data_IF_104413777274
#
_entry.id   IF_104413777274
#
_cell.length_a   1.000
_cell.length_b   1.000
_cell.length_c   1.000
_cell.angle_alpha   90.00
_cell.angle_beta   90.00
_cell.angle_gamma   90.00
#
_symmetry.space_group_name_H-M   'P 1'
#
loop_
_entity.id
_entity.type
_entity.pdbx_description
1 polymer ?
#
# COMPACT_ATOMS: atom_id res chain seq x y z
N UNK A 1 -8.57 17.77 -27.37
CA UNK A 1 -6.65 17.79 -27.88
C UNK A 1 -6.15 18.96 -27.58
N UNK A 2 -6.65 20.03 -27.40
CA UNK A 2 -5.51 21.56 -26.87
C UNK A 2 -4.88 21.21 -25.12
N UNK A 3 -5.66 20.65 -24.35
CA UNK A 3 -4.88 20.31 -23.23
C UNK A 3 -3.90 19.25 -23.28
N UNK A 4 -3.97 17.94 -24.07
CA UNK A 4 -2.63 17.47 -24.19
C UNK A 4 -1.31 18.05 -24.96
N UNK A 5 -1.94 19.02 -25.68
CA UNK A 5 -0.86 19.95 -26.47
C UNK A 5 0.11 20.56 -25.12
N UNK A 6 -0.62 21.46 -24.40
CA UNK A 6 -0.35 22.30 -23.35
C UNK A 6 0.49 21.52 -22.31
N UNK A 7 0.16 20.61 -22.13
CA UNK A 7 0.91 19.74 -21.19
C UNK A 7 2.40 19.00 -22.22
N UNK A 8 2.42 18.43 -23.22
CA UNK A 8 3.66 18.47 -24.16
C UNK A 8 4.56 19.13 -23.77
N UNK A 9 3.92 20.56 -24.33
CA UNK A 9 4.59 21.98 -24.56
C UNK A 9 5.22 22.35 -22.92
N UNK A 10 4.49 22.11 -22.20
CA UNK A 10 5.02 22.24 -20.80
C UNK A 10 6.13 21.41 -20.28
N UNK A 11 5.94 19.69 -20.49
CA UNK A 11 6.80 18.97 -19.96
C UNK A 11 7.95 18.91 -20.44
N UNK A 12 8.07 19.12 -21.80
CA UNK A 12 9.30 20.09 -22.94
C UNK A 12 10.21 20.88 -22.66
N UNK A 13 9.39 21.95 -21.76
CA UNK A 13 10.06 23.01 -21.17
C UNK A 13 10.78 22.71 -19.84
N UNK A 14 9.92 22.21 -18.87
CA UNK A 14 10.67 21.96 -18.08
C UNK A 14 11.37 20.69 -17.58
N UNK A 15 11.66 19.56 -18.56
CA UNK A 15 12.36 18.92 -18.84
C UNK A 15 13.66 19.35 -19.93
N UNK A 16 13.84 20.25 -20.38
CA UNK A 16 14.76 21.16 -20.90
C UNK A 16 15.81 21.82 -19.60
N UNK A 17 14.95 22.44 -18.60
CA UNK A 17 15.18 23.48 -17.86
C UNK A 17 15.92 22.43 -16.39
N UNK A 18 14.82 21.40 -16.15
CA UNK A 18 15.30 20.41 -15.09
C UNK A 18 15.29 19.03 -15.54
N UNK A 19 16.02 18.33 -16.12
CA UNK A 19 16.43 17.25 -16.28
C UNK A 19 16.48 15.85 -15.05
N UNK A 20 15.72 15.44 -14.72
CA UNK A 20 15.00 13.93 -14.12
C UNK A 20 16.10 13.00 -14.08
N UNK A 21 16.55 12.47 -13.69
CA UNK A 21 17.23 10.87 -14.19
C UNK A 21 16.35 9.94 -13.24
N UNK A 22 15.89 8.76 -14.25
CA UNK A 22 14.81 7.86 -13.71
C UNK A 22 15.48 7.36 -12.59
N UNK A 23 15.13 6.89 -11.42
CA UNK A 23 15.43 6.28 -10.41
C UNK A 23 15.83 4.83 -10.28
N UNK A 24 15.42 3.96 -11.55
CA UNK A 24 15.11 3.06 -11.93
C UNK A 24 16.36 2.53 -13.27
N UNK A 25 16.35 3.36 -14.03
CA UNK A 25 17.21 2.83 -15.20
C UNK A 25 18.35 4.00 -15.69
N UNK A 26 18.58 4.95 -14.93
CA UNK A 26 19.50 6.04 -15.12
C UNK A 26 18.77 7.01 -16.30
N UNK A 27 18.15 6.81 -17.24
CA UNK A 27 17.79 7.12 -18.37
C UNK A 27 16.65 8.23 -18.22
N UNK A 28 16.22 9.07 -18.55
CA UNK A 28 15.39 11.02 -18.91
C UNK A 28 14.19 10.48 -18.18
N UNK A 29 13.11 11.01 -17.19
CA UNK A 29 11.79 11.25 -16.91
C UNK A 29 11.55 12.00 -18.37
N UNK A 30 10.86 11.48 -19.20
CA UNK A 30 10.00 12.48 -20.05
C UNK A 30 8.82 13.43 -19.82
N UNK A 31 8.28 12.71 -18.45
CA UNK A 31 6.94 13.84 -18.20
C UNK A 31 7.14 14.25 -16.75
N UNK A 32 6.67 14.97 -16.50
CA UNK A 32 6.42 15.69 -15.01
C UNK A 32 5.34 14.85 -14.15
N UNK A 33 4.65 14.11 -15.02
CA UNK A 33 3.37 13.48 -14.64
C UNK A 33 4.07 11.97 -13.83
N UNK A 34 5.55 11.11 -14.37
CA UNK A 34 5.56 10.40 -14.42
C UNK A 34 6.55 10.28 -13.59
N UNK A 35 6.65 11.58 -12.48
CA UNK A 35 7.46 11.74 -11.44
C UNK A 35 8.95 11.22 -11.30
N UNK A 36 9.51 10.10 -10.72
CA UNK A 36 10.62 9.30 -10.61
C UNK A 36 11.53 8.65 -11.45
N UNK A 37 10.27 7.92 -12.41
CA UNK A 37 10.37 6.62 -13.30
C UNK A 37 10.51 7.18 -14.58
N UNK A 38 10.95 7.14 -15.90
CA UNK A 38 10.70 7.06 -16.78
C UNK A 38 9.26 6.22 -17.09
N UNK A 39 8.80 6.85 -18.57
CA UNK A 39 7.71 6.10 -19.30
C UNK A 39 7.86 4.63 -18.98
N UNK A 40 9.00 3.63 -19.76
CA UNK A 40 9.38 2.71 -19.91
C UNK A 40 9.37 1.95 -18.17
N UNK A 41 10.10 2.45 -17.74
CA UNK A 41 9.91 1.81 -16.78
C UNK A 41 8.65 1.36 -15.81
N UNK A 42 7.69 2.47 -16.10
CA UNK A 42 6.35 2.38 -15.44
C UNK A 42 5.71 1.72 -16.28
N UNK A 43 5.70 0.94 -17.28
CA UNK A 43 5.50 -0.06 -18.25
C UNK A 43 5.67 -1.50 -18.39
N UNK A 44 6.89 -1.88 -17.02
CA UNK A 44 7.29 -2.67 -17.25
C UNK A 44 6.12 -4.06 -16.48
N UNK A 45 6.46 -4.74 -16.91
CA UNK A 45 5.11 -6.04 -16.37
C UNK A 45 5.41 -6.27 -15.32
N UNK A 46 6.69 -6.42 -14.74
CA UNK A 46 6.93 -6.44 -13.39
C UNK A 46 6.21 -5.92 -12.64
N UNK A 47 5.52 -4.95 -12.91
CA UNK A 47 5.21 -3.85 -11.50
C UNK A 47 3.55 -4.67 -12.18
N UNK A 48 2.96 -5.06 -13.47
CA UNK A 48 1.63 -5.69 -13.24
C UNK A 48 1.62 -6.98 -12.93
N UNK A 49 2.64 -7.83 -12.89
CA UNK A 49 2.71 -9.44 -12.38
C UNK A 49 1.90 -9.51 -11.42
N UNK A 50 1.15 -8.67 -10.83
CA UNK A 50 0.36 -9.36 -9.30
C UNK A 50 -1.00 -9.66 -10.68
N UNK A 51 -1.45 -8.81 -11.21
CA UNK A 51 -2.67 -8.42 -12.10
C UNK A 51 -2.75 -10.15 -13.10
N UNK A 52 -1.84 -10.62 -13.12
CA UNK A 52 -1.56 -12.29 -13.90
C UNK A 52 -1.96 -13.16 -13.08
N UNK A 53 -2.70 -14.66 -13.33
CA UNK A 53 -2.40 -15.38 -12.75
C UNK A 53 -3.75 -15.99 -11.42
N UNK A 54 -3.94 -16.81 -10.44
CA UNK A 54 -4.76 -16.77 -9.44
C UNK A 54 -3.85 -15.96 -8.54
N UNK A 55 -5.03 -15.35 -7.86
CA UNK A 55 -4.25 -14.08 -6.53
C UNK A 55 -5.17 -15.21 -5.86
N UNK A 56 -4.81 -14.64 -4.48
CA UNK A 56 -5.49 -15.32 -3.21
C UNK A 56 -6.46 -14.09 -3.50
N UNK A 57 -7.37 -14.40 -2.72
CA UNK A 57 -8.85 -13.23 -2.56
C UNK A 57 -9.08 -12.58 -1.57
N UNK A 58 -7.92 -13.04 -0.32
CA UNK A 58 -8.10 -12.17 0.72
C UNK A 58 -6.61 -11.38 0.43
N UNK A 59 -5.75 -11.63 0.53
CA UNK A 59 -4.48 -10.69 0.49
C UNK A 59 -4.49 -10.17 -0.97
N UNK A 60 -4.66 -10.71 -2.26
CA UNK A 60 -4.04 -10.44 -3.37
C UNK A 60 -2.62 -11.19 -3.71
N UNK A 61 -2.25 -11.94 -2.70
CA UNK A 61 -0.69 -12.82 -3.25
C UNK A 61 -0.86 -13.41 -4.37
N UNK A 62 -0.06 -13.54 -5.47
CA UNK A 62 -0.10 -14.50 -6.33
C UNK A 62 -0.29 -16.30 -5.69
N UNK A 63 -0.74 -17.25 -6.42
CA UNK A 63 -0.90 -18.32 -5.62
C UNK A 63 -0.31 -18.77 -7.36
N UNK A 64 1.20 -19.40 -6.28
CA UNK A 64 1.84 -20.44 -7.38
C UNK A 64 0.91 -21.78 -7.94
N UNK A 65 0.76 -22.02 -8.96
CA UNK A 65 -0.34 -23.91 -9.30
C UNK A 65 1.42 -24.28 -9.09
N UNK A 66 1.82 -25.32 -8.34
CA UNK A 66 2.48 -26.89 -8.71
C UNK A 66 2.86 -27.15 -9.84
N UNK A 67 3.93 -26.11 -10.57
CA UNK A 67 3.73 -26.96 -12.18
C UNK A 67 5.41 -27.36 -11.92
N UNK A 68 6.40 -27.32 -10.87
CA UNK A 68 7.43 -28.09 -10.92
C UNK A 68 8.10 -28.98 -9.48
N UNK A 69 7.42 -29.89 -9.64
CA UNK A 69 8.04 -30.79 -8.75
C UNK A 69 9.19 -31.07 -7.86
N UNK A 70 8.57 -30.20 -6.66
CA UNK A 70 9.46 -30.40 -5.52
C UNK A 70 8.57 -30.03 -3.80
N UNK A 71 8.43 -30.99 -3.66
CA UNK A 71 8.31 -31.43 -1.96
C UNK A 71 7.76 -29.65 -1.64
N UNK A 72 6.26 -29.24 -1.85
CA UNK A 72 5.74 -28.42 -1.34
C UNK A 72 4.66 -29.07 -0.59
N UNK A 73 4.98 -28.49 0.78
CA UNK A 73 3.45 -28.72 1.94
C UNK A 73 2.11 -28.50 1.31
N UNK A 74 1.64 -29.52 1.08
CA UNK A 74 -0.12 -29.60 0.74
C UNK A 74 -0.70 -28.24 0.59
N UNK A 75 -2.02 -28.08 -0.82
CA UNK A 75 -2.56 -27.41 -0.41
C UNK A 75 -3.47 -27.57 0.09
N UNK A 76 -3.84 -27.03 1.34
CA UNK A 76 -5.07 -27.63 2.30
C UNK A 76 -5.95 -26.89 0.89
N UNK A 77 -7.13 -27.35 0.68
CA UNK A 77 -8.89 -27.27 -0.25
C UNK A 77 -8.49 -25.83 -0.53
N UNK A 78 -8.73 -26.45 -2.04
CA UNK A 78 -9.49 -24.75 -3.00
C UNK A 78 -10.80 -23.66 -2.53
N UNK A 79 -9.60 -23.16 -1.40
CA UNK A 79 -10.74 -22.12 -0.97
C UNK A 79 -11.00 -20.94 -1.59
N UNK A 80 -9.62 -20.64 -2.40
CA UNK A 80 -8.86 -19.15 -2.84
C UNK A 80 -8.36 -18.35 -2.02
N UNK A 81 -7.82 -19.23 -0.95
CA UNK A 81 -6.73 -18.53 -0.17
C UNK A 81 -5.57 -18.96 0.15
N UNK A 82 -4.32 -17.89 0.20
CA UNK A 82 -3.32 -18.61 0.26
C UNK A 82 -3.04 -19.12 1.83
N UNK A 83 -2.09 -19.75 2.71
CA UNK A 83 -1.92 -20.11 3.48
C UNK A 83 -1.30 -19.22 4.74
N UNK A 84 -0.44 -18.37 4.31
CA UNK A 84 0.00 -17.08 4.75
C UNK A 84 -0.42 -16.27 5.30
N UNK A 85 -2.27 -15.54 5.16
CA UNK A 85 -3.01 -14.96 5.00
C UNK A 85 -4.03 -15.41 6.08
N UNK A 86 -4.17 -16.78 6.42
CA UNK A 86 -5.55 -17.27 7.65
C UNK A 86 -5.31 -16.46 8.50
N UNK A 87 -4.18 -16.43 9.57
CA UNK A 87 -4.22 -15.50 10.27
C UNK A 87 -4.52 -14.12 10.86
N UNK A 88 -4.31 -13.35 9.74
CA UNK A 88 -4.29 -11.75 9.29
C UNK A 88 -5.81 -11.39 9.80
N UNK A 89 -5.64 -10.29 10.29
CA UNK A 89 -7.15 -9.75 10.77
C UNK A 89 -7.71 -9.19 9.86
N UNK A 90 -6.90 -8.61 8.51
CA UNK A 90 -7.89 -7.95 7.84
C UNK A 90 -8.79 -8.18 6.63
N UNK A 91 -9.89 -8.21 6.04
CA UNK A 91 -11.10 -9.13 5.25
C UNK A 91 -10.23 -9.09 4.15
N UNK A 92 -9.92 -8.08 3.08
CA UNK A 92 -9.16 -7.95 1.90
C UNK A 92 -8.36 -7.09 2.02
N UNK A 93 -7.06 -7.37 1.14
CA UNK A 93 -5.64 -6.52 0.81
C UNK A 93 -5.13 -6.51 -0.54
N UNK A 94 -5.35 -5.58 -0.94
CA UNK A 94 -4.78 -5.35 -2.44
C UNK A 94 -3.62 -4.18 -2.49
N UNK A 95 -2.72 -4.57 -3.33
CA UNK A 95 -1.94 -3.47 -3.89
C UNK A 95 -1.64 -3.35 -5.21
N UNK A 96 -1.48 -2.23 -5.81
CA UNK A 96 -1.14 -1.80 -7.30
C UNK A 96 -0.12 -2.34 -7.72
N UNK A 97 0.77 -3.17 -7.43
CA UNK A 97 1.96 -3.98 -7.94
C UNK A 97 3.17 -4.61 -6.95
N UNK A 98 3.90 -5.19 -7.36
CA UNK A 98 5.23 -5.32 -6.64
C UNK A 98 6.11 -4.75 -6.47
N UNK A 99 6.77 -4.82 -5.53
CA UNK A 99 7.68 -4.06 -4.88
C UNK A 99 9.32 -3.89 -5.28
N UNK A 100 9.03 -3.53 -6.51
CA UNK A 100 10.02 -3.61 -7.28
C UNK A 100 9.66 -2.27 -8.91
N UNK A 101 10.82 -1.75 -9.68
CA UNK A 101 11.07 -0.78 -10.53
C UNK A 101 10.24 0.42 -10.05
N UNK A 102 9.46 1.33 -10.91
CA UNK A 102 8.86 2.36 -10.67
C UNK A 102 8.20 2.60 -9.24
N UNK A 103 7.60 1.16 -8.80
CA UNK A 103 6.95 1.66 -7.21
C UNK A 103 7.96 1.61 -6.16
N UNK A 104 8.64 0.46 -6.39
CA UNK A 104 9.74 0.73 -5.27
C UNK A 104 10.53 2.27 -5.47
N UNK A 105 11.08 2.75 -6.28
CA UNK A 105 11.23 4.18 -6.27
C UNK A 105 10.69 5.18 -6.13
N UNK A 106 9.35 5.35 -6.32
CA UNK A 106 7.97 6.35 -5.86
C UNK A 106 7.91 6.11 -4.37
N UNK A 107 7.83 4.38 -4.08
CA UNK A 107 7.74 4.47 -2.09
C UNK A 107 8.96 5.61 -1.74
N UNK A 108 9.93 4.99 -2.29
CA UNK A 108 11.18 5.34 -1.46
C UNK A 108 11.15 6.81 -1.39
N UNK A 109 10.88 7.86 -2.68
CA UNK A 109 10.87 9.29 -2.71
C UNK A 109 9.85 9.51 -1.95
N UNK A 110 8.66 8.95 -1.90
CA UNK A 110 7.85 9.30 -0.78
C UNK A 110 8.09 9.36 0.68
N UNK A 111 8.95 8.58 1.13
CA UNK A 111 9.53 9.26 2.03
C UNK A 111 10.34 10.06 2.82
N UNK A 112 10.62 10.57 1.80
CA UNK A 112 11.47 11.91 1.91
C UNK A 112 10.81 13.27 1.29
N UNK A 113 9.37 13.04 0.50
CA UNK A 113 8.77 14.06 -0.49
C UNK A 113 7.93 13.99 0.08
N UNK A 114 7.19 15.17 0.38
CA UNK A 114 5.79 14.70 0.39
C UNK A 114 4.80 14.90 -0.72
N UNK A 115 5.18 14.16 -1.73
CA UNK A 115 4.71 14.41 -3.38
C UNK A 115 3.85 13.24 -4.12
N UNK A 116 2.84 12.94 -4.36
CA UNK A 116 2.36 12.12 -4.72
C UNK A 116 2.23 12.40 -6.16
N UNK A 117 2.93 11.71 -7.52
CA UNK A 117 2.95 12.29 -8.63
C UNK A 117 1.58 11.65 -9.14
N UNK A 118 1.50 12.43 -11.02
CA UNK A 118 0.36 12.14 -11.06
C UNK A 118 0.11 10.88 -11.57
N UNK A 119 1.02 10.03 -12.06
CA UNK A 119 0.78 9.08 -12.52
C UNK A 119 0.56 7.75 -11.69
N UNK A 120 1.23 7.83 -9.78
CA UNK A 120 1.19 7.12 -9.03
C UNK A 120 0.02 7.48 -8.18
N UNK A 121 -0.60 8.20 -8.79
CA UNK A 121 -2.30 9.02 -8.58
C UNK A 121 -3.37 7.93 -9.12
N UNK A 122 -3.19 8.02 -10.27
CA UNK A 122 -3.53 7.32 -11.39
C UNK A 122 -3.70 5.69 -10.94
N UNK A 123 -2.97 5.69 -10.93
CA UNK A 123 -2.85 4.02 -10.30
C UNK A 123 -2.86 3.69 -9.26
N UNK A 124 -3.27 4.56 -8.10
CA UNK A 124 -3.77 4.10 -6.93
C UNK A 124 -5.27 3.96 -7.12
N UNK A 125 -5.65 5.06 -7.76
CA UNK A 125 -7.07 5.55 -8.01
C UNK A 125 -7.75 4.22 -8.83
N UNK A 126 -7.06 3.62 -10.18
CA UNK A 126 -7.58 2.47 -11.46
C UNK A 126 -7.57 1.27 -9.82
N UNK A 127 -6.69 1.08 -9.34
CA UNK A 127 -6.71 -0.05 -8.09
C UNK A 127 -7.58 -0.29 -7.65
N UNK A 128 -8.29 0.49 -6.68
CA UNK A 128 -9.07 1.08 -5.34
C UNK A 128 -10.46 0.68 -6.71
N UNK A 129 -10.99 1.34 -7.50
CA UNK A 129 -12.10 1.07 -8.40
C UNK A 129 -12.01 -0.25 -9.07
N UNK A 130 -11.14 -1.03 -9.43
CA UNK A 130 -10.93 -2.39 -10.13
C UNK A 130 -11.27 -3.15 -9.15
N UNK A 131 -11.36 -3.03 -7.40
CA UNK A 131 -11.60 -3.68 -6.22
C UNK A 131 -12.74 -3.38 -5.59
N UNK A 132 -13.63 -2.22 -5.84
CA UNK A 132 -14.78 -1.67 -5.19
C UNK A 132 -15.76 -2.87 -5.09
N UNK A 133 -16.02 -4.12 -6.04
CA UNK A 133 -16.79 -4.71 -5.73
C UNK A 133 -16.33 -5.77 -4.13
N UNK A 134 -14.81 -6.14 -3.98
CA UNK A 134 -14.24 -6.38 -2.77
C UNK A 134 -14.01 -5.43 -1.86
N UNK A 135 -13.43 -4.32 -2.25
CA UNK A 135 -13.39 -3.16 -1.18
C UNK A 135 -15.13 -2.40 -0.91
N UNK A 136 -15.55 -2.43 -0.01
CA UNK A 136 -16.62 -2.16 0.55
C UNK A 136 -16.30 -1.04 1.67
N UNK A 137 -15.88 0.15 1.64
CA UNK A 137 -15.89 1.02 2.69
C UNK A 137 -16.12 2.45 2.94
N UNK A 138 -16.54 2.92 3.79
CA UNK A 138 -16.76 4.13 4.35
C UNK A 138 -15.64 5.09 4.57
N UNK A 139 -14.52 5.14 4.98
CA UNK A 139 -13.67 6.03 5.79
C UNK A 139 -12.78 5.19 5.44
N UNK A 140 -11.56 6.24 5.38
CA UNK A 140 -10.35 5.96 5.12
C UNK A 140 -9.31 6.57 5.80
N UNK A 141 -8.42 5.17 6.52
CA UNK A 141 -7.80 5.14 7.63
C UNK A 141 -6.04 5.35 7.21
N UNK A 142 -5.00 5.98 7.85
CA UNK A 142 -3.64 5.52 7.43
C UNK A 142 -3.17 5.16 8.39
N UNK A 143 -2.50 3.92 7.94
CA UNK A 143 -1.59 3.25 9.25
C UNK A 143 -0.33 4.42 9.32
N UNK A 144 -0.07 4.82 10.68
CA UNK A 144 0.31 5.65 11.49
C UNK A 144 1.64 5.61 11.33
N UNK A 145 2.83 5.82 11.38
CA UNK A 145 4.16 6.12 12.01
C UNK A 145 4.28 6.42 13.60
N UNK A 146 5.25 5.50 14.07
CA UNK A 146 5.73 5.74 15.37
C UNK A 146 5.95 7.20 15.59
N UNK A 147 5.67 7.92 16.69
CA UNK A 147 5.83 9.41 16.64
C UNK A 147 7.36 9.79 16.18
N UNK A 148 8.29 9.05 17.17
CA UNK A 148 9.89 9.54 16.84
C UNK A 148 10.33 9.56 15.02
N UNK A 149 9.45 8.17 14.30
CA UNK A 149 9.75 8.81 13.08
C UNK A 149 9.31 9.27 12.06
N UNK A 150 7.53 10.25 12.35
CA UNK A 150 7.07 11.55 12.41
C UNK A 150 7.69 12.08 12.48
N UNK A 151 7.97 12.53 13.41
CA UNK A 151 9.25 13.78 13.90
C UNK A 151 10.43 14.25 12.86
N UNK A 152 11.16 12.61 12.70
CA UNK A 152 12.34 12.66 11.74
C UNK A 152 11.41 12.83 9.99
N UNK A 153 10.91 12.37 9.96
CA UNK A 153 10.42 12.86 8.74
C UNK A 153 9.49 13.63 8.45
N UNK A 154 8.58 14.39 9.30
CA UNK A 154 8.03 15.76 9.23
C UNK A 154 6.69 15.24 8.89
N UNK A 155 6.21 14.19 7.88
CA UNK A 155 5.60 13.71 7.67
C UNK A 155 5.12 12.38 7.29
N UNK A 156 3.98 11.90 7.67
CA UNK A 156 3.19 10.29 7.32
C UNK A 156 2.96 10.18 5.78
N UNK A 157 3.79 9.32 4.95
CA UNK A 157 3.31 9.18 3.60
C UNK A 157 1.80 7.98 3.46
N UNK A 158 1.11 7.44 4.78
CA UNK A 158 0.49 6.17 4.21
C UNK A 158 -0.70 7.76 4.43
N UNK A 159 -0.61 8.95 5.18
CA UNK A 159 -1.59 9.74 5.10
C UNK A 159 -1.67 10.66 3.95
N UNK A 160 -0.90 10.76 3.00
CA UNK A 160 -0.03 11.00 1.75
C UNK A 160 -1.86 10.78 0.41
N UNK A 161 -1.41 9.16 0.47
CA UNK A 161 -2.05 8.28 -0.38
C UNK A 161 -3.17 8.42 0.29
N UNK A 162 -3.89 8.16 1.46
CA UNK A 162 -5.28 8.18 1.94
C UNK A 162 -6.14 9.13 1.79
N UNK A 163 -4.95 10.15 1.37
CA UNK A 163 -6.06 11.68 1.02
C UNK A 163 -6.31 11.36 -0.60
N UNK A 164 -5.55 10.94 -0.86
CA UNK A 164 -5.30 10.53 -2.81
C UNK A 164 -6.99 9.90 -2.68
N UNK A 165 -7.07 8.44 -1.83
CA UNK A 165 -8.62 8.23 -2.38
C UNK A 165 -9.35 8.81 -1.70
N UNK A 166 -9.35 8.74 -0.72
CA UNK A 166 -10.60 10.06 -0.02
C UNK A 166 -11.23 10.99 -0.43
N UNK A 167 -10.41 11.85 -1.20
CA UNK A 167 -10.66 12.86 -2.61
C UNK A 167 -11.53 12.68 -3.71
N UNK A 168 -10.54 11.45 -4.13
CA UNK A 168 -11.14 11.24 -5.41
C UNK A 168 -12.37 10.20 -5.37
N UNK A 169 -12.37 9.83 -4.58
CA UNK A 169 -13.99 8.76 -4.18
C UNK A 169 -15.03 9.20 -3.22
N UNK A 170 -15.00 10.57 -2.54
CA UNK A 170 -15.54 11.14 -1.80
C UNK A 170 -16.18 10.55 -0.66
N UNK A 171 -14.60 9.51 0.21
CA UNK A 171 -15.01 8.77 1.30
C UNK A 171 -14.44 9.71 2.66
N UNK A 172 -14.62 9.48 3.62
CA UNK A 172 -14.36 9.72 4.99
C UNK A 172 -12.85 9.44 5.01
N UNK A 173 -12.40 10.93 5.66
CA UNK A 173 -10.98 10.27 6.13
C UNK A 173 -10.57 10.67 7.14
N UNK A 174 -10.06 9.66 8.06
CA UNK A 174 -10.01 9.51 9.95
C UNK A 174 -7.99 9.63 10.28
N UNK A 175 -7.91 10.59 10.26
CA UNK A 175 -6.23 10.87 10.48
C UNK A 175 -5.99 10.66 11.68
N UNK A 176 -6.41 10.24 12.58
CA UNK A 176 -6.37 10.44 14.20
C UNK A 176 -6.61 9.26 15.33
N UNK A 177 -8.06 8.97 15.03
CA UNK A 177 -8.49 7.70 15.59
C UNK A 177 -7.14 6.31 15.89
N UNK A 178 -6.55 6.02 14.60
CA UNK A 178 -5.62 4.65 14.50
C UNK A 178 -3.85 5.36 14.98
N UNK A 179 -4.02 4.59 16.47
CA UNK A 179 -2.47 5.65 16.99
C UNK A 179 -1.00 4.71 16.57
N UNK A 180 0.13 4.93 16.67
CA UNK A 180 0.57 3.93 16.68
C UNK A 180 1.34 4.28 18.14
N UNK A 181 1.50 2.89 18.91
CA UNK A 181 1.86 3.85 20.37
C UNK A 181 3.58 3.00 21.04
N UNK A 182 4.32 1.52 20.15
CA UNK A 182 4.91 1.03 19.97
C UNK A 182 5.72 1.27 18.79
N UNK A 183 7.43 1.38 18.64
CA UNK A 183 8.12 1.53 17.62
C UNK A 183 8.16 0.22 17.31
N UNK A 184 7.88 0.03 15.82
CA UNK A 184 8.79 -1.15 15.19
C UNK A 184 10.17 -1.83 15.37
N UNK A 185 9.85 -2.59 16.92
CA UNK A 185 11.35 -2.84 16.81
C UNK A 185 12.18 -3.25 15.38
N UNK A 186 13.45 -3.07 15.23
CA UNK A 186 14.46 -3.79 14.43
C UNK A 186 14.44 -5.52 15.17
N UNK A 187 14.28 -5.61 14.40
CA UNK A 187 14.76 -7.69 14.63
C UNK A 187 15.88 -7.78 15.53
N UNK A 188 15.25 -7.90 16.95
CA UNK A 188 16.75 -8.14 17.52
C UNK A 188 16.55 -9.65 17.13
N UNK A 189 18.19 -10.24 17.16
CA UNK A 189 17.90 -11.50 17.25
C UNK A 189 18.15 -12.06 18.64
N UNK A 190 17.10 -12.73 18.54
CA UNK A 190 16.88 -13.87 19.73
C UNK A 190 15.73 -13.95 20.18
N UNK A 191 14.10 -13.15 19.66
CA UNK A 191 12.79 -12.93 19.78
C UNK A 191 12.30 -14.47 19.19
N UNK A 192 11.71 -15.16 19.95
CA UNK A 192 10.57 -16.26 19.30
C UNK A 192 9.73 -15.36 18.44
N UNK A 193 8.73 -16.59 17.90
CA UNK A 193 7.95 -16.02 16.86
C UNK A 193 6.71 -15.59 17.75
N UNK A 194 6.10 -16.33 18.92
CA UNK A 194 5.30 -16.10 19.66
C UNK A 194 5.52 -14.23 20.43
N UNK A 195 6.56 -14.32 20.83
CA UNK A 195 6.63 -12.81 21.56
C UNK A 195 6.89 -11.53 20.49
N UNK A 196 7.27 -11.88 19.37
CA UNK A 196 6.99 -11.38 18.21
C UNK A 196 5.61 -11.24 17.65
N UNK A 197 4.71 -11.75 17.81
CA UNK A 197 3.33 -11.88 17.42
C UNK A 197 2.70 -11.11 18.54
N UNK A 198 2.83 -11.28 19.70
CA UNK A 198 2.14 -10.33 21.23
C UNK A 198 3.11 -9.08 20.58
N UNK A 199 4.09 -8.48 20.45
CA UNK A 199 4.79 -7.16 20.23
C UNK A 199 4.10 -6.46 19.88
N UNK A 200 3.67 -7.26 18.33
CA UNK A 200 3.24 -6.21 17.07
C UNK A 200 1.54 -6.00 17.07
N UNK A 201 0.83 -7.12 18.21
CA UNK A 201 -0.27 -7.09 18.58
C UNK A 201 -1.03 -5.40 19.04
N UNK A 202 0.11 -5.51 20.12
CA UNK A 202 -0.15 -4.24 20.74
C UNK A 202 0.74 -3.06 20.47
N UNK A 203 0.88 -2.95 19.20
CA UNK A 203 1.73 -1.75 18.53
C UNK A 203 0.21 -0.31 18.32
N UNK A 204 -0.57 -0.92 18.02
CA UNK A 204 -1.62 0.20 17.97
C UNK A 204 -2.34 0.16 18.67
N UNK A 205 -2.99 1.52 19.06
CA UNK A 205 -4.55 1.60 19.98
C UNK A 205 -5.23 2.74 19.08
N UNK A 206 -6.89 2.38 19.51
CA UNK A 206 -7.72 3.16 18.76
C UNK A 206 -8.26 4.14 19.81
N UNK A 207 -8.64 5.62 19.74
CA UNK A 207 -9.20 6.81 20.41
C UNK A 207 -10.61 6.24 20.17
N UNK A 208 -11.30 5.85 21.07
CA UNK A 208 -13.14 5.84 20.53
C UNK A 208 -13.53 6.71 19.67
N UNK A 209 -13.93 6.78 19.04
CA UNK A 209 -15.14 6.94 18.01
C UNK A 209 -16.06 6.59 17.17
N UNK A 210 -17.53 7.46 17.92
CA UNK A 210 -18.23 7.34 17.30
C UNK A 210 -18.81 6.58 15.22
N UNK A 211 -18.07 7.52 14.64
CA UNK A 211 -17.30 7.11 13.58
C UNK A 211 -17.41 5.80 13.32
N UNK A 212 -16.27 5.21 14.23
CA UNK A 212 -15.64 3.67 13.48
C UNK A 212 -16.14 3.03 13.92
N UNK A 213 -17.42 2.93 14.81
CA UNK A 213 -18.10 2.31 15.74
C UNK A 213 -19.23 1.24 14.09
N UNK A 214 -19.12 0.31 13.48
CA UNK A 214 -20.17 -0.28 12.81
C UNK A 214 -19.55 -0.29 11.30
N UNK A 215 -18.60 0.71 11.32
CA UNK A 215 -18.16 1.00 10.03
C UNK A 215 -16.95 -0.18 9.29
N UNK A 216 -17.33 0.16 7.72
CA UNK A 216 -16.07 -0.47 7.29
C UNK A 216 -14.87 0.41 6.22
N UNK A 217 -14.04 -0.14 7.04
CA UNK A 217 -12.59 0.94 6.98
C UNK A 217 -11.90 0.81 6.14
N UNK A 218 -11.21 1.51 5.17
CA UNK A 218 -10.26 0.73 3.65
C UNK A 218 -8.64 1.69 4.50
N UNK A 219 -7.82 0.63 5.10
CA UNK A 219 -6.62 1.22 5.66
C UNK A 219 -5.44 1.17 4.57
N UNK A 220 -4.69 2.05 4.77
CA UNK A 220 -3.53 2.65 3.74
C UNK A 220 -2.53 2.68 4.68
N UNK A 221 -1.52 1.71 3.13
CA UNK A 221 0.26 1.92 4.12
C UNK A 221 0.55 2.06 2.57
N UNK A 222 2.18 2.25 2.60
CA UNK A 222 3.41 2.34 1.65
C UNK A 222 3.25 1.02 1.16
N UNK A 223 3.96 -0.07 1.63
CA UNK A 223 3.76 -1.10 1.42
C UNK A 223 3.50 -2.35 2.81
N UNK A 224 3.14 -3.39 1.74
CA UNK A 224 2.64 -4.73 2.64
C UNK A 224 3.97 -6.22 2.34
N UNK A 225 4.77 -6.40 3.35
CA UNK A 225 5.94 -7.32 3.41
C UNK A 225 5.12 -8.53 3.81
N UNK A 226 4.91 -8.97 4.96
CA UNK A 226 4.47 -10.37 5.58
C UNK A 226 3.38 -9.79 6.06
N UNK A 227 2.53 -8.63 5.59
CA UNK A 227 1.63 -8.16 6.58
C UNK A 227 0.82 -7.82 7.72
N UNK A 228 2.00 -8.34 8.55
CA UNK A 228 2.24 -7.78 10.67
C UNK A 228 1.46 -6.76 10.75
N UNK A 229 2.15 -5.79 9.93
CA UNK A 229 1.83 -4.05 10.50
C UNK A 229 0.09 -3.69 10.30
N UNK A 230 -0.13 -4.40 9.14
CA UNK A 230 -1.66 -4.00 8.47
C UNK A 230 -2.64 -5.07 9.49
N UNK A 231 -1.83 -5.99 9.62
CA UNK A 231 -2.72 -6.96 10.65
C UNK A 231 -3.42 -6.51 12.05
N UNK A 232 -2.02 -6.37 12.59
CA UNK A 232 -2.27 -5.21 13.89
C UNK A 232 -2.82 -4.13 14.03
N UNK A 233 -2.92 -3.27 13.16
CA UNK A 233 -3.52 -2.11 13.02
C UNK A 233 -5.14 -2.49 12.77
N UNK A 234 -5.69 -3.50 12.00
CA UNK A 234 -7.05 -4.13 11.61
C UNK A 234 -7.21 -4.79 13.03
N UNK A 235 -6.49 -5.43 13.80
CA UNK A 235 -7.04 -6.17 14.82
C UNK A 235 -7.48 -4.83 15.97
N UNK A 236 -6.28 -3.79 15.90
CA UNK A 236 -6.76 -2.88 17.36
C UNK A 236 -8.33 -2.11 16.31
N UNK A 237 -8.19 -2.05 15.22
CA UNK A 237 -9.41 -1.18 15.01
C UNK A 237 -10.83 -2.19 15.32
N UNK A 238 -10.67 -3.33 14.78
CA UNK A 238 -11.74 -4.73 14.88
C UNK A 238 -12.21 -4.46 16.56
N UNK A 239 -11.11 -4.50 17.24
CA UNK A 239 -11.66 -4.71 18.56
C UNK A 239 -12.21 -3.09 19.30
N UNK A 240 -11.75 -1.79 18.48
CA UNK A 240 -12.54 -0.65 18.86
C UNK A 240 -14.26 -0.77 18.24
N UNK A 241 -14.59 -1.77 17.71
CA UNK A 241 -16.13 -1.60 16.48
C UNK A 241 -16.18 -1.62 15.19
N UNK A 242 -15.07 -1.47 14.91
CA UNK A 242 -15.18 -1.45 13.19
C UNK A 242 -15.32 -3.07 12.69
N UNK A 243 -16.60 -2.60 11.90
CA UNK A 243 -17.10 -3.97 11.12
C UNK A 243 -16.32 -4.90 10.37
N UNK A 244 -15.67 -4.13 9.07
CA UNK A 244 -14.38 -4.63 8.44
C UNK A 244 -13.29 -3.39 8.31
N UNK A 245 -11.98 -4.15 7.62
CA UNK A 245 -11.40 -3.49 7.67
C UNK A 245 -10.47 -3.88 6.49
N UNK A 246 -10.19 -3.39 5.14
CA UNK A 246 -9.33 -3.56 3.98
C UNK A 246 -8.58 -3.10 3.50
N UNK A 247 -7.52 -3.30 3.03
CA UNK A 247 -5.94 -3.06 2.91
C UNK A 247 -6.06 -2.25 1.48
N UNK A 248 -5.35 -1.30 1.23
CA UNK A 248 -5.08 -0.64 0.08
C UNK A 248 -3.35 -0.23 -0.01
N UNK A 249 -1.88 -0.85 -0.66
CA UNK A 249 -0.97 -0.37 -0.64
C UNK A 249 -0.58 0.03 -1.85
N UNK A 250 0.47 0.77 -2.02
CA UNK A 250 1.02 1.26 -3.28
C UNK A 250 1.74 -0.16 -3.75
N UNK A 251 2.55 -1.30 -3.13
CA UNK A 251 2.84 -2.37 -3.32
C UNK A 251 3.36 -3.44 -2.34
N UNK A 252 3.04 -4.70 -3.04
CA UNK A 252 3.36 -5.60 -1.70
C UNK A 252 4.97 -6.08 -2.00
N UNK A 253 5.60 -6.88 -1.07
CA UNK A 253 6.72 -8.11 -1.31
C UNK A 253 5.79 -9.09 -1.47
N UNK A 254 6.76 -10.03 -2.59
CA UNK A 254 6.58 -11.34 -2.42
C UNK A 254 7.06 -12.55 -1.60
#
# INVERSE_FOLDING_TARGET
MIEHALRGVRDGLLGLAYPEDCRVCGGSVESWDDGVACSRCWNDSSITRLLVGRLCEKCGAQMTSDVLGGIASSPKKDDGFCGTCASQAFTTARACGLYSGALEASILFLKTNPHVCPRLRRLLCATFEANRSSIDCEIVVPVPLHQEREKQRGFNQAILIAEVIARNFDLALDKHSLKRIKPTERHRAGMDAADRAKSVEQAFSVAISHSLEGASVLLVDDVMTTGSTVSAASLALLNAGVARVHILTIARVQ
#
